data_IF_512924494987
#
_entry.id   IF_512924494987
#
_cell.length_a   1.000
_cell.length_b   1.000
_cell.length_c   1.000
_cell.angle_alpha   90.00
_cell.angle_beta   90.00
_cell.angle_gamma   90.00
#
_symmetry.space_group_name_H-M   'P 1'
#
loop_
_entity.id
_entity.type
_entity.pdbx_description
1 polymer ?
#
# COMPACT_ATOMS: atom_id res chain seq x y z
N UNK A 1 -26.11 4.52 -16.15
CA UNK A 1 -26.22 2.73 -16.18
C UNK A 1 -26.29 2.66 -15.67
N UNK A 2 -27.10 1.45 -14.37
CA UNK A 2 -27.64 0.79 -13.62
C UNK A 2 -27.55 -0.40 -13.78
N UNK A 3 -26.00 -0.88 -12.99
CA UNK A 3 -25.53 -1.84 -12.76
C UNK A 3 -26.19 -2.77 -11.44
N UNK A 4 -26.75 -4.40 -12.18
CA UNK A 4 -27.56 -4.94 -11.32
C UNK A 4 -26.81 -5.32 -9.97
N UNK A 5 -27.11 -5.32 -8.75
CA UNK A 5 -26.13 -5.60 -7.17
C UNK A 5 -26.48 -6.46 -6.90
N UNK A 6 -27.08 -7.96 -8.06
CA UNK A 6 -26.68 -8.74 -7.71
C UNK A 6 -26.18 -10.10 -8.34
N UNK A 7 -24.87 -9.61 -9.36
CA UNK A 7 -23.85 -10.76 -9.64
C UNK A 7 -22.58 -10.62 -8.54
N UNK A 8 -22.54 -11.73 -8.08
CA UNK A 8 -21.71 -12.12 -7.41
C UNK A 8 -20.38 -11.36 -7.73
N UNK A 9 -19.84 -10.81 -7.55
CA UNK A 9 -18.45 -10.28 -8.54
C UNK A 9 -17.40 -11.08 -7.88
N UNK A 10 -17.45 -11.92 -6.31
CA UNK A 10 -16.05 -12.61 -6.26
C UNK A 10 -16.33 -14.57 -5.94
N UNK A 11 -15.60 -15.04 -6.35
CA UNK A 11 -16.07 -16.22 -6.50
C UNK A 11 -16.09 -16.74 -5.02
N UNK A 12 -17.24 -17.38 -4.81
CA UNK A 12 -17.63 -18.49 -3.37
C UNK A 12 -16.83 -19.14 -2.98
N UNK A 13 -15.98 -20.05 -3.77
CA UNK A 13 -14.71 -21.20 -3.22
C UNK A 13 -13.39 -20.78 -2.38
N UNK A 14 -13.51 -19.33 -1.43
CA UNK A 14 -12.49 -18.85 -0.83
C UNK A 14 -12.83 -17.95 0.56
N UNK A 15 -13.36 -18.64 1.76
CA UNK A 15 -13.51 -17.22 2.80
C UNK A 15 -12.33 -17.04 3.15
N UNK A 16 -11.27 -16.05 2.71
CA UNK A 16 -9.99 -15.93 3.28
C UNK A 16 -9.75 -14.65 2.40
N UNK A 17 -10.89 -13.38 1.66
CA UNK A 17 -10.58 -12.52 1.50
C UNK A 17 -10.68 -11.53 1.90
N UNK A 18 -9.70 -10.48 1.95
CA UNK A 18 -10.05 -9.30 2.03
C UNK A 18 -9.87 -8.36 0.94
N UNK A 19 -11.20 -7.10 0.75
CA UNK A 19 -11.43 -6.64 -0.42
C UNK A 19 -10.30 -5.17 0.23
N UNK A 20 -9.05 -5.25 -0.30
CA UNK A 20 -8.64 -3.39 -0.06
C UNK A 20 -9.20 -2.34 -0.97
N UNK A 21 -9.99 -1.73 -0.89
CA UNK A 21 -9.61 -0.18 -1.32
C UNK A 21 -10.83 0.58 -1.08
N UNK A 22 -10.08 1.87 -0.43
CA UNK A 22 -10.16 3.48 -0.52
C UNK A 22 -11.23 4.13 0.38
N UNK A 23 -10.84 4.87 1.12
CA UNK A 23 -11.57 5.98 1.84
C UNK A 23 -12.42 5.94 3.03
N UNK A 24 -13.31 4.55 2.93
CA UNK A 24 -14.18 4.93 4.08
C UNK A 24 -14.57 3.83 4.45
N UNK A 25 -13.82 2.53 4.51
CA UNK A 25 -13.58 1.24 5.47
C UNK A 25 -13.15 1.90 7.19
N UNK A 26 -13.59 0.95 7.74
CA UNK A 26 -13.46 1.72 9.10
C UNK A 26 -12.13 0.92 9.55
N UNK A 27 -11.87 -0.33 9.10
CA UNK A 27 -10.48 -1.03 9.40
C UNK A 27 -9.39 -0.87 8.34
N UNK A 28 -8.03 -0.58 8.98
CA UNK A 28 -7.03 -0.24 8.22
C UNK A 28 -6.47 -1.84 8.00
N UNK A 29 -5.73 -2.43 6.83
CA UNK A 29 -5.00 -3.48 6.90
C UNK A 29 -4.02 -3.41 7.45
N UNK A 30 -2.93 -3.92 8.32
CA UNK A 30 -1.73 -3.72 9.11
C UNK A 30 -1.10 -5.05 9.25
N UNK A 31 -0.24 -5.07 9.06
CA UNK A 31 1.36 -6.21 9.46
C UNK A 31 1.27 -6.71 7.77
N UNK A 32 1.79 -7.78 7.77
CA UNK A 32 2.37 -8.85 6.61
C UNK A 32 0.65 -9.03 5.77
N UNK A 33 1.23 -9.34 4.61
CA UNK A 33 -0.02 -9.32 3.61
C UNK A 33 -0.17 -11.57 4.20
N UNK A 34 -0.56 -11.52 4.62
CA UNK A 34 -1.13 -12.54 5.51
C UNK A 34 -2.15 -13.46 4.64
N UNK A 35 -3.07 -12.98 3.97
CA UNK A 35 -4.11 -13.85 3.19
C UNK A 35 -3.89 -14.22 1.72
N UNK A 36 -4.44 -15.29 1.43
CA UNK A 36 -4.38 -15.99 -0.09
C UNK A 36 -4.64 -15.09 -0.97
N UNK A 37 -5.80 -14.22 -0.78
CA UNK A 37 -5.81 -13.29 -1.70
C UNK A 37 -6.42 -11.96 -1.25
N UNK A 38 -6.04 -10.89 -2.20
CA UNK A 38 -6.61 -9.38 -1.97
C UNK A 38 -7.44 -9.34 -2.77
N UNK A 39 -8.28 -8.38 -3.26
CA UNK A 39 -9.49 -8.27 -4.19
C UNK A 39 -8.90 -6.61 -3.79
N UNK A 40 -8.77 -5.97 -5.46
CA UNK A 40 -8.99 -4.40 -5.15
C UNK A 40 -9.99 -3.88 -6.14
N UNK A 41 -10.48 -2.71 -5.93
CA UNK A 41 -11.17 -2.09 -6.64
C UNK A 41 -10.54 -1.34 -7.96
N UNK A 42 -10.95 -1.84 -8.89
CA UNK A 42 -10.54 -1.40 -10.72
C UNK A 42 -10.97 -0.37 -10.58
N UNK A 43 -11.88 0.31 -10.13
CA UNK A 43 -12.70 1.20 -10.52
C UNK A 43 -12.55 2.31 -9.50
N UNK A 44 -13.19 3.80 -10.06
CA UNK A 44 -12.99 4.77 -9.03
C UNK A 44 -14.41 4.75 -8.34
N UNK A 45 -14.12 4.66 -6.98
CA UNK A 45 -15.24 4.04 -6.03
C UNK A 45 -15.74 5.47 -5.72
N UNK A 46 -16.49 6.06 -5.60
CA UNK A 46 -17.21 7.34 -5.61
C UNK A 46 -18.53 7.03 -4.09
N UNK A 47 -19.06 6.24 -4.08
CA UNK A 47 -20.40 5.93 -3.49
C UNK A 47 -19.98 4.91 -2.55
N UNK A 48 -19.10 4.41 -2.50
CA UNK A 48 -18.50 3.27 -1.43
C UNK A 48 -19.19 1.62 -1.76
N UNK A 49 -19.57 1.85 -2.90
CA UNK A 49 -20.34 0.43 -3.80
C UNK A 49 -19.43 -0.59 -3.51
N UNK A 50 -18.07 -0.74 -3.37
CA UNK A 50 -17.50 -1.76 -3.35
C UNK A 50 -17.19 -2.84 -2.10
N UNK A 51 -17.39 -1.37 -1.66
CA UNK A 51 -17.35 -1.87 0.34
C UNK A 51 -18.98 -2.52 0.61
N UNK A 52 -19.91 -1.81 -0.01
CA UNK A 52 -21.34 -2.67 -0.23
C UNK A 52 -21.09 -4.04 -0.49
N UNK A 53 -20.81 -4.00 -1.66
CA UNK A 53 -20.55 -5.46 -2.17
C UNK A 53 -19.80 -6.27 -1.54
N UNK A 54 -18.94 -6.07 -0.78
CA UNK A 54 -18.21 -6.85 0.11
C UNK A 54 -19.05 -7.51 0.81
N UNK A 55 -19.87 -6.22 1.70
CA UNK A 55 -20.85 -6.73 3.47
C UNK A 55 -21.50 -7.58 2.73
N UNK A 56 -22.32 -7.70 1.71
CA UNK A 56 -23.32 -8.43 1.24
C UNK A 56 -23.02 -9.77 0.64
N UNK A 57 -21.64 -9.67 0.55
CA UNK A 57 -20.80 -11.37 0.04
C UNK A 57 -19.94 -11.65 1.54
N UNK A 58 -20.00 -11.10 2.55
CA UNK A 58 -19.40 -11.47 3.80
C UNK A 58 -18.22 -11.24 3.87
N UNK A 59 -17.93 -10.73 2.72
CA UNK A 59 -16.35 -10.38 2.87
C UNK A 59 -15.83 -9.11 3.61
N UNK A 60 -14.51 -9.25 4.88
CA UNK A 60 -13.93 -8.38 5.28
C UNK A 60 -13.48 -6.81 4.19
N UNK A 61 -14.05 -5.80 4.45
CA UNK A 61 -13.54 -4.78 3.62
C UNK A 61 -12.25 -4.02 4.62
N UNK A 62 -11.56 -3.35 3.97
CA UNK A 62 -10.49 -2.73 4.83
C UNK A 62 -9.54 -1.67 4.02
N UNK A 63 -9.31 -0.80 4.29
CA UNK A 63 -8.87 0.47 4.01
C UNK A 63 -7.32 -0.26 4.00
N UNK A 64 -6.26 0.84 2.82
CA UNK A 64 -4.97 0.89 2.90
C UNK A 64 -4.66 2.01 4.33
N UNK A 65 -3.19 1.54 4.96
CA UNK A 65 -3.37 2.63 6.04
C UNK A 65 -2.43 3.96 5.43
N UNK A 66 -2.66 4.25 4.31
CA UNK A 66 -2.04 5.42 3.67
C UNK A 66 -2.33 6.72 4.29
N UNK A 67 -3.18 7.02 4.90
CA UNK A 67 -3.60 8.09 5.46
C UNK A 67 -3.26 8.35 6.85
N UNK A 68 -2.42 7.26 7.21
CA UNK A 68 -1.76 7.23 8.90
C UNK A 68 -0.17 7.61 7.95
N UNK A 69 0.25 7.52 6.74
CA UNK A 69 1.63 7.89 6.67
C UNK A 69 2.01 9.05 5.76
N UNK A 70 0.76 9.82 5.25
CA UNK A 70 0.53 11.09 4.64
C UNK A 70 -0.83 11.30 4.41
N UNK A 71 -1.12 12.96 4.20
CA UNK A 71 -1.86 13.72 3.91
C UNK A 71 -2.27 13.74 2.76
N UNK A 72 -3.17 13.51 1.79
CA UNK A 72 -3.21 13.69 0.86
C UNK A 72 -3.41 15.06 0.23
N UNK A 73 -3.03 15.50 -0.85
CA UNK A 73 -3.57 16.39 -1.82
C UNK A 73 -5.06 17.10 -1.16
N UNK A 74 -5.56 17.67 -1.45
CA UNK A 74 -6.98 17.87 -1.04
C UNK A 74 -7.75 17.85 -2.58
N UNK A 75 -7.06 17.61 -3.39
CA UNK A 75 -8.13 17.51 -4.77
C UNK A 75 -7.65 16.01 -5.46
N UNK A 76 -6.90 14.91 -4.74
CA UNK A 76 -6.86 13.81 -5.01
C UNK A 76 -7.04 12.98 -3.74
N UNK A 77 -7.89 12.34 -3.73
CA UNK A 77 -9.13 11.55 -2.52
C UNK A 77 -9.05 10.13 -2.93
N UNK A 78 -7.90 9.86 -4.12
CA UNK A 78 -7.71 8.51 -4.73
C UNK A 78 -6.44 8.40 -5.29
N UNK A 79 -6.46 6.80 -4.48
CA UNK A 79 -4.79 6.34 -5.62
C UNK A 79 -5.19 5.84 -6.56
N UNK A 80 -4.35 5.92 -7.65
CA UNK A 80 -4.19 5.19 -8.56
C UNK A 80 -4.18 3.53 -8.13
N UNK A 81 -4.77 2.96 -9.02
CA UNK A 81 -4.53 1.26 -9.26
C UNK A 81 -3.57 0.33 -8.81
N UNK A 82 -2.58 0.96 -10.00
CA UNK A 82 -0.90 0.90 -10.39
C UNK A 82 -0.34 0.97 -8.86
N UNK A 83 -0.37 2.49 -8.35
CA UNK A 83 0.30 2.57 -6.83
C UNK A 83 0.10 1.84 -5.84
N UNK A 84 -0.99 1.71 -5.83
CA UNK A 84 -1.67 0.26 -4.80
C UNK A 84 -0.98 -0.89 -4.90
N UNK A 85 -0.87 -1.61 -6.11
CA UNK A 85 0.17 -2.44 -6.49
C UNK A 85 0.93 -2.70 -6.42
N UNK A 86 1.86 -1.51 -6.38
CA UNK A 86 3.14 -1.12 -6.45
C UNK A 86 3.35 -1.43 -4.77
N UNK A 87 2.68 -0.50 -3.73
CA UNK A 87 2.56 -0.36 -2.40
C UNK A 87 2.45 -2.13 -1.77
N UNK A 88 1.48 -2.68 -2.50
CA UNK A 88 1.28 -4.47 -2.05
C UNK A 88 2.51 -5.10 -2.42
N UNK A 89 2.67 -4.45 -3.38
CA UNK A 89 4.45 -5.86 -3.66
C UNK A 89 5.71 -5.23 -2.82
N UNK A 90 5.94 -3.90 -2.26
CA UNK A 90 6.92 -3.38 -1.47
C UNK A 90 6.05 -4.29 -0.13
N UNK A 91 5.27 -4.08 0.24
CA UNK A 91 4.82 -4.74 1.51
C UNK A 91 5.15 -6.13 1.85
N UNK A 92 4.66 -6.57 0.47
CA UNK A 92 4.78 -8.09 0.39
C UNK A 92 6.60 -8.41 0.54
N UNK A 93 7.45 -7.78 0.02
CA UNK A 93 8.94 -8.01 0.09
C UNK A 93 9.64 -8.20 1.26
N UNK A 94 8.64 -6.91 1.89
CA UNK A 94 9.48 -6.22 3.15
C UNK A 94 8.33 -6.83 4.63
N UNK A 95 7.66 -7.86 3.97
CA UNK A 95 7.23 -9.00 5.13
C UNK A 95 6.19 -7.38 6.13
N UNK A 96 5.72 -6.68 5.92
CA UNK A 96 4.56 -5.70 6.71
C UNK A 96 5.55 -4.33 6.65
N UNK A 97 6.07 -3.54 5.90
CA UNK A 97 6.83 -2.92 6.23
C UNK A 97 5.88 -1.41 5.26
N UNK A 98 4.43 -1.07 5.54
CA UNK A 98 3.97 -0.20 5.23
C UNK A 98 4.41 1.06 5.28
N UNK A 99 5.10 1.29 6.01
CA UNK A 99 5.71 3.01 6.08
C UNK A 99 6.98 2.87 4.78
N UNK A 100 7.47 2.34 4.40
CA UNK A 100 8.65 2.35 3.46
C UNK A 100 7.93 2.08 2.30
N UNK A 101 6.76 1.05 2.07
CA UNK A 101 5.94 0.54 0.64
C UNK A 101 5.45 2.34 0.35
N UNK A 102 4.48 2.44 1.64
CA UNK A 102 3.86 3.80 1.33
C UNK A 102 4.79 5.01 0.45
N UNK A 103 5.86 5.27 1.49
CA UNK A 103 6.43 6.28 1.01
C UNK A 103 7.35 6.06 -0.03
N UNK A 104 7.77 5.02 -0.31
CA UNK A 104 8.68 4.87 -1.82
C UNK A 104 7.53 4.55 -3.07
N UNK A 105 6.81 4.73 -2.96
CA UNK A 105 5.71 4.34 -4.42
C UNK A 105 4.64 5.76 -4.67
N UNK A 106 4.87 6.77 -3.12
CA UNK A 106 4.08 7.73 -3.49
C UNK A 106 4.84 8.95 -4.61
N UNK A 107 4.05 9.16 -5.65
CA UNK A 107 4.71 10.33 -6.24
C UNK A 107 4.11 11.77 -5.71
N UNK A 108 5.28 12.98 -6.10
CA UNK A 108 4.74 14.21 -5.53
C UNK A 108 3.26 14.88 -5.77
N UNK A 109 2.57 14.76 -6.92
CA UNK A 109 1.85 14.87 -7.45
C UNK A 109 0.17 14.89 -6.29
N UNK A 110 0.26 13.43 -5.81
CA UNK A 110 -0.18 12.83 -4.82
C UNK A 110 -0.36 13.07 -3.36
N UNK A 111 0.90 14.15 -3.19
CA UNK A 111 0.67 14.78 -1.57
C UNK A 111 1.12 15.60 -1.58
N UNK A 112 1.50 16.79 -2.55
CA UNK A 112 1.54 17.97 -2.60
C UNK A 112 0.14 18.73 -2.91
N UNK A 113 -0.54 19.52 -1.93
CA UNK A 113 -1.27 20.60 -2.53
C UNK A 113 -1.69 22.13 -1.07
N UNK A 114 -0.71 21.37 0.14
CA UNK A 114 -1.01 21.88 1.21
C UNK A 114 0.13 22.30 2.14
N UNK A 115 1.23 22.54 1.75
CA UNK A 115 2.87 22.95 2.26
C UNK A 115 3.09 22.46 3.37
N UNK A 116 2.64 20.97 4.04
CA UNK A 116 3.06 20.04 4.92
C UNK A 116 3.69 19.01 4.85
N UNK A 117 3.82 18.83 3.71
CA UNK A 117 5.18 17.37 3.21
C UNK A 117 5.76 17.96 2.54
N UNK A 118 6.99 17.72 2.69
CA UNK A 118 7.99 18.88 2.24
C UNK A 118 8.68 17.00 1.55
N UNK A 119 7.88 16.77 0.54
CA UNK A 119 8.15 15.77 -0.61
C UNK A 119 9.67 15.31 -0.73
N UNK A 120 10.60 16.27 -0.74
CA UNK A 120 12.31 16.29 -0.60
C UNK A 120 12.61 15.62 0.40
N UNK A 121 12.27 16.12 1.79
CA UNK A 121 12.47 15.23 3.06
C UNK A 121 11.95 13.51 2.59
N UNK A 122 10.61 13.73 2.23
CA UNK A 122 9.90 12.32 2.06
C UNK A 122 10.89 11.49 1.35
N UNK A 123 11.63 12.03 0.32
CA UNK A 123 12.45 11.27 -0.48
C UNK A 123 13.67 11.02 -0.11
N UNK A 124 14.34 11.94 0.75
CA UNK A 124 15.91 11.53 1.12
C UNK A 124 15.34 10.80 2.59
N UNK A 125 14.35 10.57 3.40
CA UNK A 125 14.08 9.83 4.48
C UNK A 125 14.07 8.13 3.77
N UNK A 126 13.48 7.59 2.66
CA UNK A 126 13.01 6.69 1.49
C UNK A 126 14.47 6.75 1.63
N UNK A 127 15.10 7.07 0.58
CA UNK A 127 16.72 6.94 0.13
C UNK A 127 17.64 6.42 1.43
N UNK A 128 17.65 7.08 2.62
CA UNK A 128 18.27 7.14 3.62
C UNK A 128 18.08 5.98 4.42
N UNK A 129 16.33 5.36 4.08
CA UNK A 129 16.26 3.76 5.09
C UNK A 129 16.98 2.80 4.13
N UNK A 130 16.76 3.12 3.14
CA UNK A 130 17.23 2.01 1.90
C UNK A 130 18.60 1.82 1.91
N UNK A 131 19.42 2.82 1.99
CA UNK A 131 20.61 2.88 1.87
C UNK A 131 21.15 2.11 3.51
N UNK A 132 20.92 2.87 4.59
CA UNK A 132 20.69 2.11 6.47
C UNK A 132 20.35 0.49 6.48
N UNK A 133 19.62 0.15 5.28
CA UNK A 133 19.33 -1.48 5.20
C UNK A 133 20.70 -1.70 4.28
N UNK A 134 21.04 -1.25 3.46
CA UNK A 134 21.79 -1.70 2.02
C UNK A 134 23.57 -2.24 3.31
N UNK A 135 24.14 -0.73 3.63
CA UNK A 135 24.53 -0.98 4.92
C UNK A 135 24.96 -2.13 5.75
N UNK A 136 23.76 -2.29 6.47
CA UNK A 136 23.49 -3.05 7.58
C UNK A 136 23.63 -4.79 6.97
N UNK A 137 22.90 -4.84 5.51
CA UNK A 137 22.93 -6.11 4.86
C UNK A 137 24.48 -6.37 4.22
N UNK A 138 25.13 -5.51 4.18
CA UNK A 138 26.59 -5.49 3.27
C UNK A 138 27.73 -5.99 4.86
N UNK A 139 26.88 -4.96 5.85
CA UNK A 139 28.37 -5.73 7.35
C UNK A 139 28.02 -7.18 7.72
N UNK A 140 26.45 -7.51 7.55
CA UNK A 140 26.42 -8.92 7.89
C UNK A 140 27.22 -9.87 6.75
N UNK A 141 26.76 -9.75 5.67
CA UNK A 141 27.70 -10.75 4.63
C UNK A 141 29.18 -10.37 4.65
N UNK A 142 29.73 -9.40 4.78
CA UNK A 142 30.78 -9.09 4.91
C UNK A 142 31.96 -10.26 6.36
N UNK A 143 30.84 -10.09 7.55
CA UNK A 143 31.13 -10.52 8.60
C UNK A 143 30.85 -12.35 7.99
N UNK A 144 30.29 -12.70 7.28
CA UNK A 144 30.33 -13.97 7.63
C UNK A 144 31.24 -14.51 6.22
N UNK A 145 31.44 -14.06 5.41
CA UNK A 145 32.10 -14.30 4.59
C UNK A 145 33.55 -13.63 3.84
N UNK A 146 34.03 -12.37 5.08
CA UNK A 146 35.01 -12.38 5.31
C UNK A 146 35.39 -11.55 3.49
N UNK A 147 34.74 -11.05 2.86
CA UNK A 147 34.67 -9.99 2.01
C UNK A 147 34.21 -8.86 2.34
N UNK A 148 35.01 -7.27 2.04
CA UNK A 148 34.48 -6.36 2.23
C UNK A 148 34.07 -5.84 0.92
N UNK A 149 32.77 -5.48 0.94
CA UNK A 149 32.13 -4.63 -0.25
C UNK A 149 32.03 -3.76 0.02
N UNK A 150 32.89 -2.80 -1.08
CA UNK A 150 32.75 -0.98 -1.02
C UNK A 150 31.63 -0.45 -1.60
N UNK A 151 30.49 -0.10 -0.98
CA UNK A 151 28.95 0.17 -0.96
C UNK A 151 29.60 1.73 -1.67
N UNK A 152 28.64 2.11 -2.86
CA UNK A 152 29.01 2.48 -3.81
C UNK A 152 28.46 4.06 -4.34
N UNK A 153 28.83 5.02 -3.60
CA UNK A 153 29.04 6.31 -3.12
C UNK A 153 27.66 6.85 -4.19
#
# INVERSE_FOLDING_TARGET
MHIPLSVSFYPKKSMNKIIGMFSRATKFLQGPLDKKVYVLCAAYDRENQSAVAARNEGIEAVQLPVTKYIKFNARKTFLPISTQLDILKDVYDTHGDWGFAIKNNLTRELVTNDGKIDYGQLLWEVREAKNTRIRALASSISEITGYTYDTLD
#
